data_IF_368545727778
#
_entry.id   IF_368545727778
#
_cell.length_a   1.000
_cell.length_b   1.000
_cell.length_c   1.000
_cell.angle_alpha   90.00
_cell.angle_beta   90.00
_cell.angle_gamma   90.00
#
_symmetry.space_group_name_H-M   'P 1'
#
loop_
_entity.id
_entity.type
_entity.pdbx_description
1 polymer ?
#
# COMPACT_ATOMS: atom_id res chain seq x y z
N UNK A 1 -21.09 -9.80 -21.43
CA UNK A 1 -20.90 -10.32 -20.41
C UNK A 1 -18.74 -9.67 -19.73
N UNK A 2 -19.11 -8.06 -19.45
CA UNK A 2 -17.99 -6.93 -19.63
C UNK A 2 -18.12 -6.38 -19.10
N UNK A 3 -18.31 -5.62 -17.80
CA UNK A 3 -18.53 -4.91 -17.11
C UNK A 3 -17.39 -4.74 -16.17
N UNK A 4 -16.74 -6.25 -15.93
CA UNK A 4 -15.26 -6.22 -14.83
C UNK A 4 -14.39 -5.47 -15.42
N UNK A 5 -14.50 -4.61 -17.17
CA UNK A 5 -13.27 -3.96 -17.57
C UNK A 5 -13.46 -2.46 -17.86
N UNK A 6 -14.53 -2.01 -18.01
CA UNK A 6 -15.12 -0.52 -18.02
C UNK A 6 -14.57 0.48 -16.78
N UNK A 7 -13.91 -0.34 -16.09
CA UNK A 7 -13.63 0.93 -14.83
C UNK A 7 -12.18 0.51 -14.34
N UNK A 8 -11.55 -0.25 -14.96
CA UNK A 8 -9.90 -0.81 -14.65
C UNK A 8 -9.22 0.42 -14.07
N UNK A 9 -9.42 1.41 -14.46
CA UNK A 9 -8.81 2.39 -13.92
C UNK A 9 -9.11 3.04 -12.64
N UNK A 10 -10.27 2.33 -12.17
CA UNK A 10 -11.11 2.85 -11.12
C UNK A 10 -10.40 1.96 -9.71
N UNK A 11 -11.02 0.83 -9.86
CA UNK A 11 -9.89 -0.29 -9.60
C UNK A 11 -8.74 -0.41 -9.11
N UNK A 12 -8.21 0.32 -9.80
CA UNK A 12 -6.42 -0.08 -9.62
C UNK A 12 -6.48 1.37 -8.74
N UNK A 13 -7.17 2.28 -8.66
CA UNK A 13 -7.38 3.47 -8.26
C UNK A 13 -7.51 3.48 -6.17
N UNK A 14 -8.29 2.28 -6.32
CA UNK A 14 -8.83 2.07 -5.12
C UNK A 14 -8.28 1.28 -4.24
N UNK A 15 -7.77 0.05 -5.10
CA UNK A 15 -6.22 -0.94 -4.86
C UNK A 15 -4.90 0.52 -4.22
N UNK A 16 -4.68 1.75 -5.21
CA UNK A 16 -3.85 2.13 -4.92
C UNK A 16 -3.74 3.04 -3.16
N UNK A 17 -5.18 3.77 -3.26
CA UNK A 17 -5.96 3.94 -2.02
C UNK A 17 -5.35 3.68 -0.80
N UNK A 18 -5.94 2.31 -0.53
CA UNK A 18 -4.95 1.31 0.22
C UNK A 18 -3.94 1.35 0.50
N UNK A 19 -2.87 0.98 -1.25
CA UNK A 19 -1.47 0.39 -0.05
C UNK A 19 -0.93 2.28 0.05
N UNK A 20 -1.66 3.46 -0.45
CA UNK A 20 -1.29 4.68 0.22
C UNK A 20 -1.68 5.22 1.89
N UNK A 21 -2.32 4.01 2.20
CA UNK A 21 -2.51 3.74 3.81
C UNK A 21 -4.02 4.94 4.30
N UNK A 22 -4.36 5.30 2.91
CA UNK A 22 -5.72 5.86 3.00
C UNK A 22 -6.60 5.68 3.97
N UNK A 23 -7.56 6.41 4.82
CA UNK A 23 -8.31 6.01 5.73
C UNK A 23 -9.70 5.83 4.90
N UNK A 24 -10.97 4.80 5.46
CA UNK A 24 -12.04 5.52 4.46
C UNK A 24 -12.46 6.85 3.83
N UNK A 25 -12.29 7.86 4.93
CA UNK A 25 -13.06 8.98 4.60
C UNK A 25 -11.91 9.90 3.65
N UNK A 26 -10.47 9.46 4.07
CA UNK A 26 -9.64 9.97 2.95
C UNK A 26 -9.32 9.36 1.70
N UNK A 27 -9.96 8.10 1.97
CA UNK A 27 -10.02 7.42 0.26
C UNK A 27 -10.96 8.04 -0.77
N UNK A 28 -12.05 8.37 0.13
CA UNK A 28 -13.26 9.25 -0.36
C UNK A 28 -13.05 10.41 -0.87
N UNK A 29 -12.67 11.33 -0.24
CA UNK A 29 -11.73 12.69 -0.86
C UNK A 29 -10.96 12.30 -1.52
N UNK A 30 -10.19 11.51 -2.22
CA UNK A 30 -9.19 11.14 -2.81
C UNK A 30 -10.02 10.90 -4.26
N UNK A 31 -11.37 9.69 -4.06
CA UNK A 31 -12.04 9.40 -5.11
C UNK A 31 -12.58 10.81 -5.57
N UNK A 32 -12.97 11.76 -5.04
CA UNK A 32 -13.81 12.76 -5.37
C UNK A 32 -12.45 14.42 -5.84
N UNK A 33 -11.27 13.94 -5.41
CA UNK A 33 -10.28 14.85 -5.98
C UNK A 33 -9.95 14.37 -7.60
N UNK A 34 -10.04 13.19 -7.64
CA UNK A 34 -10.27 12.42 -9.04
C UNK A 34 -10.86 12.66 -10.10
N UNK A 35 -11.93 13.44 -9.42
CA UNK A 35 -13.40 13.49 -10.30
C UNK A 35 -14.26 12.77 -10.13
N UNK A 36 -13.79 11.22 -9.38
CA UNK A 36 -14.83 10.20 -9.47
C UNK A 36 -16.28 10.59 -8.91
N UNK A 37 -17.55 10.95 -9.32
CA UNK A 37 -18.61 11.33 -8.94
C UNK A 37 -19.32 10.32 -8.03
N UNK A 38 -19.43 10.83 -6.71
CA UNK A 38 -20.22 9.95 -5.45
C UNK A 38 -21.64 9.06 -6.46
N UNK A 39 -21.85 8.00 -6.24
CA UNK A 39 -23.03 7.13 -7.20
C UNK A 39 -22.51 7.38 -8.86
N UNK A 40 -21.66 7.29 -9.52
CA UNK A 40 -21.02 6.68 -10.46
C UNK A 40 -20.89 5.43 -10.59
N UNK A 41 -20.89 4.63 -11.60
CA UNK A 41 -20.24 3.62 -11.79
C UNK A 41 -18.60 2.94 -10.98
N UNK A 42 -18.08 4.28 -11.91
CA UNK A 42 -16.37 4.40 -11.61
C UNK A 42 -16.21 4.41 -9.91
N UNK A 43 -16.77 5.11 -8.97
CA UNK A 43 -17.34 5.27 -7.63
C UNK A 43 -17.25 3.78 -6.89
N UNK A 44 -18.39 3.03 -7.61
CA UNK A 44 -18.79 1.80 -6.76
C UNK A 44 -17.36 1.18 -7.47
N UNK A 45 -16.68 0.53 -8.14
CA UNK A 45 -15.51 0.01 -8.38
C UNK A 45 -14.70 0.65 -7.79
N UNK A 46 -14.05 2.16 -7.49
CA UNK A 46 -13.27 2.22 -6.44
C UNK A 46 -13.89 1.88 -4.50
N UNK A 47 -14.12 2.38 -4.52
CA UNK A 47 -15.20 1.99 -3.18
C UNK A 47 -14.71 0.21 -2.84
N UNK A 48 -15.41 0.02 -3.97
CA UNK A 48 -15.59 -1.98 -3.56
C UNK A 48 -13.52 -2.81 -3.80
N UNK A 49 -13.21 -2.11 -4.67
CA UNK A 49 -11.62 -2.48 -4.67
C UNK A 49 -11.07 -2.25 -3.15
N UNK A 50 -11.11 -1.20 -2.98
CA UNK A 50 -10.55 -0.05 -1.92
C UNK A 50 -11.07 -0.77 -0.28
N UNK A 51 -12.60 -0.74 -0.58
CA UNK A 51 -13.23 -1.48 0.82
C UNK A 51 -13.11 -3.14 0.85
N UNK A 52 -12.70 -4.07 0.09
CA UNK A 52 -12.03 -4.98 -0.44
C UNK A 52 -10.80 -5.25 0.32
N UNK A 53 -9.95 -4.17 0.37
CA UNK A 53 -8.29 -4.40 0.82
C UNK A 53 -8.75 -3.84 2.17
N UNK A 54 -9.17 -2.82 2.33
CA UNK A 54 -9.28 -2.78 3.82
C UNK A 54 -10.30 -3.49 4.74
N UNK A 55 -11.09 -4.37 4.26
CA UNK A 55 -11.79 -5.65 5.11
C UNK A 55 -11.00 -7.09 5.44
N UNK A 56 -10.38 -7.20 4.31
CA UNK A 56 -9.28 -8.11 4.44
C UNK A 56 -7.61 -8.18 4.99
N UNK A 57 -8.00 -6.92 5.70
CA UNK A 57 -6.58 -6.42 6.01
C UNK A 57 -4.88 -6.79 5.06
N UNK A 58 -5.80 -6.97 3.51
CA UNK A 58 -4.58 -7.27 2.63
C UNK A 58 -3.10 -6.44 2.67
N UNK A 59 -2.13 -6.76 3.60
CA UNK A 59 -1.06 -6.22 3.48
C UNK A 59 -0.47 -5.80 2.03
N UNK A 60 -0.27 -5.08 1.91
CA UNK A 60 -0.48 -4.27 0.31
C UNK A 60 1.13 -4.99 0.14
N UNK A 61 0.95 -5.07 -1.19
CA UNK A 61 1.98 -5.93 -2.00
C UNK A 61 3.61 -5.18 -1.98
N UNK A 62 3.14 -3.43 -1.66
CA UNK A 62 4.33 -2.33 -1.46
C UNK A 62 4.87 -2.31 0.13
N UNK A 63 4.19 -2.80 1.31
CA UNK A 63 4.27 -2.72 2.32
C UNK A 63 5.17 -3.90 2.88
N UNK A 64 4.62 -5.26 1.58
CA UNK A 64 5.54 -6.16 1.80
C UNK A 64 7.12 -6.05 1.22
N UNK A 65 7.19 -5.99 0.30
CA UNK A 65 8.20 -5.16 -0.07
C UNK A 65 9.22 -4.15 0.72
N UNK A 66 8.32 -3.10 1.07
CA UNK A 66 8.42 -2.21 1.80
C UNK A 66 9.64 -2.77 3.24
N UNK A 67 8.59 -3.89 3.70
CA UNK A 67 9.12 -4.42 5.24
C UNK A 67 10.40 -5.89 4.78
N UNK A 68 10.20 -6.29 3.58
CA UNK A 68 11.47 -7.27 3.06
C UNK A 68 12.41 -6.07 3.04
N UNK A 69 12.62 -4.96 2.30
CA UNK A 69 13.76 -4.04 2.23
C UNK A 69 14.60 -3.85 3.74
N UNK A 70 13.17 -3.27 4.68
CA UNK A 70 13.63 -2.90 5.69
C UNK A 70 14.51 -3.86 6.79
N UNK A 71 14.12 -4.85 6.77
CA UNK A 71 14.83 -6.61 7.23
C UNK A 71 15.98 -6.71 6.65
N UNK A 72 16.66 -6.28 5.48
CA UNK A 72 17.69 -6.54 4.45
C UNK A 72 18.80 -5.35 5.17
N UNK A 73 17.28 -3.97 5.35
CA UNK A 73 18.88 -3.02 5.86
C UNK A 73 19.23 -3.41 7.28
N UNK A 74 18.24 -3.65 8.14
CA UNK A 74 18.61 -4.05 9.67
C UNK A 74 19.90 -5.02 10.23
N UNK A 75 19.73 -6.06 9.07
CA UNK A 75 21.00 -7.19 8.94
C UNK A 75 22.22 -6.75 8.81
N UNK A 76 21.99 -5.68 7.92
CA UNK A 76 23.36 -5.44 7.51
C UNK A 76 24.01 -4.10 8.21
N UNK A 77 22.92 -3.43 8.78
CA UNK A 77 23.34 -2.37 9.87
C UNK A 77 24.01 -3.07 11.53
N UNK A 78 23.30 -4.38 11.75
CA UNK A 78 23.15 -5.30 12.57
C UNK A 78 24.81 -5.82 12.18
N UNK A 79 25.33 -6.42 10.93
CA UNK A 79 26.80 -6.85 10.90
C UNK A 79 27.70 -5.87 11.12
N UNK A 80 27.68 -4.47 10.97
CA UNK A 80 28.45 -3.57 11.12
C UNK A 80 28.85 -3.15 12.19
N UNK A 81 27.51 -3.06 12.97
CA UNK A 81 27.75 -2.73 14.47
C UNK A 81 28.83 -3.88 15.49
N UNK A 82 28.27 -5.31 14.67
CA UNK A 82 29.46 -6.86 15.10
C UNK A 82 30.59 -5.93 14.68
N UNK A 83 31.02 -5.96 13.81
CA UNK A 83 32.55 -5.73 13.39
C UNK A 83 32.99 -4.85 13.85
N UNK A 84 32.39 -3.77 13.90
CA UNK A 84 33.15 -2.82 15.14
C UNK A 84 33.26 -3.19 16.89
N UNK A 85 32.34 -3.75 16.78
CA UNK A 85 32.59 -4.14 18.50
C UNK A 85 33.73 -4.65 18.80
N UNK A 86 33.41 -6.02 17.71
CA UNK A 86 34.46 -7.03 17.63
C UNK A 86 36.52 -6.15 17.77
N UNK A 87 36.53 -5.09 16.24
CA UNK A 87 37.26 -4.19 16.17
C UNK A 87 37.69 -3.52 17.67
N UNK A 88 36.98 -3.05 18.41
CA UNK A 88 36.82 -1.96 19.66
C UNK A 88 37.84 -2.95 20.72
N UNK A 89 37.44 -4.66 20.67
CA UNK A 89 37.83 -5.62 21.68
C UNK A 89 39.18 -5.86 21.57
N UNK A 90 39.66 -5.13 20.60
CA UNK A 90 41.21 -6.07 20.31
C UNK A 90 41.93 -5.24 20.58
N UNK A 91 41.85 -3.74 20.50
CA UNK A 91 42.95 -2.07 20.89
C UNK A 91 42.56 -2.09 22.31
#
# INVERSE_FOLDING_TARGET
MTLAHKHESAWDMGDFAYDAEDTIETGKAKAASLGIHPCSDEYAAFITAFGRRVRMKQVSPRKVAANAAAMVQADADAETASASELLRAVS
#
